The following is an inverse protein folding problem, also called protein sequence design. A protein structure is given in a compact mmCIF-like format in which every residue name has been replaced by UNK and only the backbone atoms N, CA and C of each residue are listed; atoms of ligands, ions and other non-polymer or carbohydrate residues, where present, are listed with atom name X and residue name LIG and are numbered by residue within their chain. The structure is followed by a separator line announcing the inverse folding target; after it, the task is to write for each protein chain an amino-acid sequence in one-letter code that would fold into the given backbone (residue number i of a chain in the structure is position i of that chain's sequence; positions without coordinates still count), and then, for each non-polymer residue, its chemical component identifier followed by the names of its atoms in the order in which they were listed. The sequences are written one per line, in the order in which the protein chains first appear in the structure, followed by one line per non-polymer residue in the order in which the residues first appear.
data_IF_059896908911
#
_entry.id   IF_059896908911
#
_cell.length_a   1.000
_cell.length_b   1.000
_cell.length_c   1.000
_cell.angle_alpha   90.00
_cell.angle_beta   90.00
_cell.angle_gamma   90.00
#
_symmetry.space_group_name_H-M   'P 1'
#
loop_
_entity.id
_entity.type
_entity.pdbx_description
1 polymer ?
#
# COMPACT_ATOMS: atom_id res chain seq x y z
N UNK A 1 40.54 3.58 -2.97
CA UNK A 1 40.39 2.54 -1.89
C UNK A 1 38.84 3.01 -0.96
N UNK A 2 37.81 1.69 -0.69
CA UNK A 2 36.63 1.75 -0.33
C UNK A 2 35.70 2.63 -0.91
N UNK A 3 34.49 1.82 -1.41
CA UNK A 3 33.24 2.08 -1.47
C UNK A 3 32.60 0.54 -1.70
N UNK A 4 33.36 -0.55 -1.13
CA UNK A 4 32.29 -1.49 -2.04
C UNK A 4 31.74 -2.67 -0.84
N UNK A 5 31.15 -1.73 -0.21
CA UNK A 5 30.00 -2.67 0.88
C UNK A 5 28.71 -2.26 1.02
N UNK A 6 28.17 -1.43 0.02
CA UNK A 6 26.70 -1.42 -0.09
C UNK A 6 25.82 -2.13 -1.05
N UNK A 7 26.12 -2.99 -1.08
CA UNK A 7 25.56 -4.17 -2.22
C UNK A 7 25.11 -5.15 -1.28
N UNK A 8 23.87 -4.38 -0.51
CA UNK A 8 23.12 -5.45 0.67
C UNK A 8 22.02 -5.86 -0.48
N UNK A 9 22.12 -7.20 -0.76
CA UNK A 9 21.43 -8.45 -1.07
C UNK A 9 20.15 -7.60 -2.02
N UNK A 10 19.73 -6.76 -2.81
CA UNK A 10 18.98 -6.93 -3.60
C UNK A 10 18.41 -7.59 -4.26
N UNK A 11 17.61 -8.91 -3.05
CA UNK A 11 16.66 -9.68 -4.15
C UNK A 11 16.11 -9.28 -5.56
N UNK A 12 16.82 -9.76 -6.54
CA UNK A 12 15.73 -9.26 -7.62
C UNK A 12 14.54 -9.77 -8.16
N UNK A 13 13.51 -9.41 -7.44
CA UNK A 13 12.18 -10.29 -8.06
C UNK A 13 11.76 -9.64 -9.14
N UNK A 14 11.72 -11.17 -9.75
CA UNK A 14 10.92 -10.95 -11.17
C UNK A 14 9.29 -10.51 -11.17
N UNK A 15 9.11 -9.50 -11.55
CA UNK A 15 7.43 -9.32 -11.26
C UNK A 15 6.80 -10.23 -12.03
N UNK A 16 5.84 -11.18 -10.69
CA UNK A 16 4.93 -11.86 -11.04
C UNK A 16 4.29 -11.97 -9.62
N UNK A 17 3.02 -12.42 -9.81
CA UNK A 17 2.08 -12.66 -8.28
C UNK A 17 2.37 -13.76 -7.34
N UNK A 18 3.30 -14.99 -7.92
CA UNK A 18 3.96 -15.72 -7.35
C UNK A 18 4.88 -15.64 -6.85
N UNK A 19 5.64 -14.97 -7.15
CA UNK A 19 7.32 -14.44 -6.44
C UNK A 19 6.64 -13.28 -5.66
N UNK A 20 6.01 -12.48 -5.91
CA UNK A 20 5.14 -11.02 -5.30
C UNK A 20 4.80 -12.20 -3.54
N UNK A 21 3.86 -13.17 -3.98
CA UNK A 21 3.39 -14.04 -2.49
C UNK A 21 4.45 -14.77 -1.84
N UNK A 22 5.46 -15.30 -2.31
CA UNK A 22 6.18 -15.89 -2.02
C UNK A 22 7.12 -15.42 -1.19
N UNK A 23 7.44 -14.08 -1.84
CA UNK A 23 8.18 -13.05 -1.36
C UNK A 23 7.51 -12.46 0.24
N UNK A 24 6.32 -12.15 0.25
CA UNK A 24 5.26 -11.61 1.09
C UNK A 24 5.47 -12.46 2.56
N UNK A 25 4.47 -14.21 2.06
CA UNK A 25 5.09 -15.35 3.09
C UNK A 25 6.31 -15.22 3.95
N UNK A 26 7.56 -15.23 2.72
CA UNK A 26 8.87 -15.12 3.45
C UNK A 26 8.78 -14.20 4.73
N UNK A 27 8.91 -12.92 4.12
CA UNK A 27 9.20 -11.33 4.72
C UNK A 27 8.22 -11.40 6.05
N UNK A 28 6.77 -11.99 5.77
CA UNK A 28 5.97 -12.12 6.82
C UNK A 28 6.16 -12.95 8.59
N UNK A 29 6.85 -13.73 7.92
CA UNK A 29 7.39 -14.82 9.49
C UNK A 29 8.64 -13.69 9.79
N UNK A 30 9.47 -13.54 9.17
CA UNK A 30 10.74 -12.48 9.25
C UNK A 30 10.35 -11.21 10.33
N UNK A 31 9.44 -10.64 9.99
CA UNK A 31 8.99 -9.34 10.44
C UNK A 31 7.70 -9.71 10.96
N UNK A 32 7.04 -10.42 11.79
CA UNK A 32 6.10 -11.07 11.77
C UNK A 32 5.50 -9.91 12.98
N UNK A 33 6.63 -10.09 14.32
CA UNK A 33 5.80 -9.04 15.12
C UNK A 33 5.78 -7.38 14.81
N UNK A 34 6.73 -7.08 14.28
CA UNK A 34 7.10 -5.50 13.85
C UNK A 34 5.51 -5.08 13.21
N UNK A 35 5.15 -6.05 12.06
CA UNK A 35 4.00 -6.08 10.97
C UNK A 35 2.97 -5.87 12.15
N UNK A 36 2.92 -6.82 12.71
CA UNK A 36 1.58 -7.40 13.48
C UNK A 36 1.02 -5.98 14.07
N UNK A 37 2.46 -5.27 15.05
CA UNK A 37 2.08 -4.65 15.89
C UNK A 37 1.52 -3.00 15.22
N UNK A 38 2.35 -2.92 13.96
CA UNK A 38 1.58 -1.74 13.36
C UNK A 38 0.65 -1.94 12.61
N UNK A 39 0.09 -3.17 12.57
CA UNK A 39 -1.76 -3.71 12.13
C UNK A 39 -2.24 -3.37 13.01
N UNK A 40 -1.81 -3.65 14.35
CA UNK A 40 -2.76 -3.24 15.46
C UNK A 40 -3.44 -1.78 15.63
N UNK A 41 -2.06 -0.92 15.57
CA UNK A 41 -1.96 0.47 15.78
C UNK A 41 -2.96 1.29 14.54
N UNK A 42 -2.58 0.68 13.09
CA UNK A 42 -3.57 1.07 12.13
C UNK A 42 -4.55 0.62 12.44
N UNK A 43 -4.93 -0.22 12.92
CA UNK A 43 -6.50 -1.03 13.37
C UNK A 43 -7.15 -0.05 14.22
N UNK A 44 -6.36 0.25 15.39
CA UNK A 44 -7.05 0.89 16.30
C UNK A 44 -7.07 2.81 15.53
N UNK A 45 -6.44 3.25 15.12
CA UNK A 45 -6.42 4.40 14.30
C UNK A 45 -7.70 4.12 13.59
N UNK A 46 -7.88 3.05 13.14
CA UNK A 46 -8.91 3.74 11.89
C UNK A 46 -10.35 2.97 12.57
N UNK A 47 -10.36 2.45 14.03
CA UNK A 47 -11.90 2.45 14.89
C UNK A 47 -12.64 3.75 14.79
N UNK A 48 -12.66 5.41 14.66
CA UNK A 48 -13.53 6.03 14.79
C UNK A 48 -14.07 5.99 13.70
N UNK A 49 -13.75 5.70 12.67
CA UNK A 49 -14.31 5.87 11.17
C UNK A 49 -15.40 4.60 10.83
N UNK A 50 -15.03 3.59 11.52
CA UNK A 50 -16.15 2.79 11.70
C UNK A 50 -17.21 2.59 12.77
N UNK A 51 -17.39 3.98 13.53
CA UNK A 51 -18.01 3.88 14.34
C UNK A 51 -19.32 4.70 14.14
N UNK A 52 -19.37 4.98 12.90
CA UNK A 52 -20.58 5.99 12.60
C UNK A 52 -22.20 5.16 12.32
N UNK A 53 -22.06 3.85 12.14
CA UNK A 53 -22.74 2.63 12.00
C UNK A 53 -23.53 2.25 13.08
N UNK A 54 -23.14 2.66 14.39
CA UNK A 54 -23.32 2.39 15.52
C UNK A 54 -24.69 3.19 15.99
N UNK A 55 -24.42 4.55 15.82
CA UNK A 55 -24.52 6.18 16.27
C UNK A 55 -26.11 5.93 15.78
N UNK A 56 -26.84 5.51 16.63
CA UNK A 56 -29.12 5.64 15.97
C UNK A 56 -29.08 7.28 16.48
N UNK A 57 -29.70 8.00 15.13
CA UNK A 57 -30.65 9.21 15.48
C UNK A 57 -29.85 10.31 14.27
N UNK A 58 -30.84 10.54 13.10
CA UNK A 58 -30.43 11.20 11.88
C UNK A 58 -29.72 12.54 11.75
N UNK A 59 -29.58 13.09 12.77
CA UNK A 59 -28.52 14.03 13.32
C UNK A 59 -27.50 14.42 13.89
N UNK A 60 -27.14 13.47 14.71
CA UNK A 60 -26.34 13.24 15.61
C UNK A 60 -25.55 12.19 14.60
N UNK A 61 -25.93 10.66 13.76
CA UNK A 61 -25.37 10.09 12.36
C UNK A 61 -24.82 11.28 11.97
N UNK A 62 -25.26 12.25 11.01
CA UNK A 62 -24.55 13.32 10.51
C UNK A 62 -23.53 13.74 10.54
N UNK A 63 -23.72 14.44 11.90
CA UNK A 63 -22.95 14.91 12.49
C UNK A 63 -21.14 14.57 12.58
N UNK A 64 -21.36 12.83 13.38
CA UNK A 64 -20.20 12.19 13.78
C UNK A 64 -19.77 11.66 12.31
N UNK A 65 -20.32 11.08 11.32
CA UNK A 65 -20.07 11.35 10.14
C UNK A 65 -19.32 12.02 9.10
N UNK A 66 -19.76 13.56 9.14
CA UNK A 66 -18.87 14.66 8.44
C UNK A 66 -17.66 14.72 9.90
N UNK A 67 -17.54 14.49 11.22
CA UNK A 67 -16.20 14.34 11.75
C UNK A 67 -15.49 13.38 11.33
N UNK A 68 -16.34 12.42 11.18
CA UNK A 68 -15.60 11.13 11.20
C UNK A 68 -14.80 10.99 9.55
N UNK A 69 -15.32 11.23 8.54
CA UNK A 69 -15.34 11.89 7.29
C UNK A 69 -13.50 12.33 7.01
N UNK A 70 -13.81 13.90 7.92
CA UNK A 70 -12.63 14.70 8.22
C UNK A 70 -11.34 14.13 8.64
N UNK A 71 -11.56 13.50 9.72
CA UNK A 71 -10.98 12.66 10.37
C UNK A 71 -10.17 11.45 9.59
N UNK A 72 -10.86 10.45 8.85
CA UNK A 72 -10.45 9.61 7.45
C UNK A 72 -9.27 10.44 7.03
N UNK A 73 -9.73 11.36 6.09
CA UNK A 73 -9.23 12.10 5.21
C UNK A 73 -7.63 12.78 6.01
N UNK A 74 -7.52 13.12 7.02
CA UNK A 74 -6.55 13.80 7.89
C UNK A 74 -5.86 13.03 8.30
N UNK A 75 -6.22 12.24 8.88
CA UNK A 75 -5.46 10.79 9.79
C UNK A 75 -5.43 10.01 9.50
N UNK A 76 -6.68 9.08 9.04
CA UNK A 76 -6.28 7.58 8.87
C UNK A 76 -5.44 7.74 6.97
N UNK A 77 -6.03 8.36 6.07
CA UNK A 77 -5.27 8.36 5.14
C UNK A 77 -3.35 8.79 4.81
N UNK A 78 -2.83 9.77 5.47
CA UNK A 78 -1.40 9.55 6.15
C UNK A 78 -1.08 8.47 6.60
N UNK A 79 -1.76 8.09 7.73
CA UNK A 79 -1.28 6.72 8.35
C UNK A 79 -1.18 5.68 7.51
N UNK A 80 -2.80 4.95 6.64
CA UNK A 80 -2.52 4.03 6.07
C UNK A 80 -1.46 3.91 4.66
N UNK A 81 -1.09 5.26 4.16
CA UNK A 81 0.19 5.90 3.32
C UNK A 81 1.28 5.04 4.56
N UNK A 82 2.12 5.76 5.56
CA UNK A 82 2.77 5.31 6.40
C UNK A 82 2.95 3.75 6.66
N UNK A 83 2.13 3.05 6.99
CA UNK A 83 1.85 1.80 7.02
C UNK A 83 2.15 1.13 5.79
N UNK A 84 1.43 1.33 4.54
CA UNK A 84 2.12 0.93 2.96
C UNK A 84 3.78 0.60 2.86
N UNK A 85 4.17 1.51 3.40
CA UNK A 85 5.74 2.36 3.25
C UNK A 85 6.36 1.16 4.13
N UNK A 86 5.61 1.43 5.22
CA UNK A 86 6.31 0.21 6.54
C UNK A 86 6.45 -1.62 5.94
N UNK A 87 5.49 -1.99 5.20
CA UNK A 87 5.30 -3.00 4.48
C UNK A 87 6.19 -3.34 3.45
N UNK A 88 6.69 -2.19 2.57
CA UNK A 88 6.99 -1.74 1.58
C UNK A 88 9.11 -2.35 2.30
N UNK A 89 9.42 -1.48 3.51
CA UNK A 89 10.47 -1.96 3.83
C UNK A 89 10.63 -3.86 4.33
N UNK A 90 9.78 -4.21 4.47
CA UNK A 90 9.66 -5.36 5.21
C UNK A 90 9.71 -6.48 3.73
N UNK A 91 8.84 -5.62 3.00
CA UNK A 91 9.11 -6.52 1.41
C UNK A 91 10.47 -6.09 0.79
N UNK A 92 11.23 -5.40 1.05
CA UNK A 92 12.59 -4.99 0.95
C UNK A 92 13.55 -6.08 1.54
N UNK A 93 12.96 -6.16 2.65
CA UNK A 93 14.25 -6.99 3.49
C UNK A 93 14.74 -5.86 4.58
N UNK A 94 14.67 -4.77 4.73
CA UNK A 94 15.23 -3.61 5.29
C UNK A 94 14.62 -4.07 7.04
N UNK A 95 15.74 -3.29 7.81
CA UNK A 95 15.22 -3.34 8.85
C UNK A 95 13.67 -2.35 9.45
N UNK A 96 12.88 -3.02 9.79
CA UNK A 96 11.36 -2.69 10.36
C UNK A 96 11.33 -1.67 11.28
N UNK A 97 11.01 -0.44 11.38
CA UNK A 97 10.75 0.09 12.85
C UNK A 97 9.44 0.25 12.62
N UNK A 98 8.75 0.87 13.77
CA UNK A 98 7.32 1.36 14.25
C UNK A 98 7.39 2.80 13.70
N UNK A 99 7.79 3.40 14.04
CA UNK A 99 8.26 4.49 13.78
C UNK A 99 8.10 4.92 12.10
N UNK A 100 8.08 4.12 11.33
CA UNK A 100 8.26 3.85 9.80
C UNK A 100 6.65 3.96 9.62
N UNK A 101 5.77 3.32 10.06
CA UNK A 101 4.53 3.84 9.72
C UNK A 101 4.09 5.16 9.98
N UNK A 102 4.84 6.17 10.53
CA UNK A 102 4.70 8.02 10.74
C UNK A 102 5.34 8.56 9.39
N UNK A 103 6.27 7.86 8.75
CA UNK A 103 7.25 8.28 7.49
C UNK A 103 6.05 9.45 7.13
N UNK A 104 5.09 9.00 6.44
CA UNK A 104 4.49 9.85 5.81
C UNK A 104 3.61 11.06 6.61
N UNK A 105 4.04 11.25 7.76
CA UNK A 105 3.89 12.96 8.40
C UNK A 105 5.11 13.64 8.08
N UNK A 106 5.77 13.24 7.50
CA UNK A 106 7.39 13.97 6.80
C UNK A 106 6.82 14.99 5.64
N UNK A 107 5.73 14.27 5.39
CA UNK A 107 5.22 14.71 3.77
C UNK A 107 3.87 14.87 3.94
N UNK A 108 3.30 15.15 4.93
CA UNK A 108 1.83 15.16 5.68
C UNK A 108 0.88 15.92 4.46
N UNK A 109 1.19 16.67 3.60
CA UNK A 109 -0.10 17.41 2.85
C UNK A 109 0.17 16.77 1.63
N UNK A 110 1.10 15.94 1.65
CA UNK A 110 1.18 15.33 -0.10
C UNK A 110 0.43 13.91 0.35
N UNK A 111 0.58 13.53 1.50
CA UNK A 111 0.10 12.40 1.51
C UNK A 111 -1.64 12.40 1.88
N UNK A 112 -1.71 13.09 2.42
CA UNK A 112 -3.25 13.61 2.63
C UNK A 112 -4.00 13.78 1.08
N UNK A 113 -3.40 15.15 0.43
CA UNK A 113 -3.69 15.30 -1.21
C UNK A 113 -3.92 13.78 -1.59
N UNK A 114 -2.85 12.99 -1.87
CA UNK A 114 -2.95 11.88 -2.68
C UNK A 114 -4.10 11.06 -2.28
N UNK A 115 -3.81 10.70 -0.51
CA UNK A 115 -5.48 9.71 -0.28
C UNK A 115 -6.69 10.30 -1.05
N UNK A 116 -6.83 11.80 -0.72
CA UNK A 116 -7.94 12.46 -1.29
C UNK A 116 -8.17 12.22 -2.76
N UNK A 117 -7.13 12.33 -3.75
CA UNK A 117 -7.26 12.73 -4.89
C UNK A 117 -7.60 10.58 -5.37
N UNK A 118 -6.87 10.30 -4.87
CA UNK A 118 -7.10 8.79 -5.53
C UNK A 118 -7.86 8.29 -4.82
N UNK A 119 -8.83 8.53 -3.70
CA UNK A 119 -9.84 8.00 -3.51
C UNK A 119 -11.30 8.64 -4.18
N UNK A 120 -11.09 10.17 -4.68
CA UNK A 120 -11.77 10.75 -5.42
C UNK A 120 -12.11 10.00 -6.65
N UNK A 121 -10.92 9.56 -7.75
CA UNK A 121 -10.88 9.09 -8.95
C UNK A 121 -11.61 7.41 -8.58
N UNK A 122 -11.49 6.98 -7.52
CA UNK A 122 -11.43 5.46 -7.69
C UNK A 122 -12.80 5.43 -7.35
N UNK A 123 -13.66 6.24 -6.34
CA UNK A 123 -15.47 6.71 -6.07
C UNK A 123 -15.84 7.33 -7.65
N UNK A 124 -15.69 7.98 -8.00
CA UNK A 124 -16.09 8.31 -9.15
C UNK A 124 -16.17 7.46 -10.19
N UNK A 125 -14.91 6.72 -10.39
CA UNK A 125 -15.05 5.54 -11.54
C UNK A 125 -15.94 4.23 -10.76
N UNK A 126 -16.36 3.83 -9.22
CA UNK A 126 -17.07 3.24 -9.39
C UNK A 126 -18.62 3.36 -9.60
N UNK A 127 -18.76 4.97 -9.28
CA UNK A 127 -20.41 5.23 -9.83
C UNK A 127 -20.01 5.27 -11.12
N UNK A 128 -19.25 5.94 -11.99
CA UNK A 128 -19.81 5.57 -12.94
C UNK A 128 -19.85 4.17 -13.76
N UNK A 129 -19.23 2.92 -13.50
CA UNK A 129 -19.34 1.48 -13.56
C UNK A 129 -18.12 0.99 -12.54
N UNK A 130 -18.44 -0.50 -11.77
CA UNK A 130 -17.90 -0.96 -11.22
C UNK A 130 -16.51 -1.68 -12.22
N UNK A 131 -16.73 -1.93 -13.39
CA UNK A 131 -15.28 -2.65 -14.00
C UNK A 131 -14.30 -0.88 -14.41
N UNK A 132 -14.35 0.07 -14.36
CA UNK A 132 -13.97 1.34 -14.56
C UNK A 132 -12.92 1.59 -13.07
N UNK A 133 -13.77 1.79 -12.01
CA UNK A 133 -13.79 1.83 -10.76
C UNK A 133 -12.41 0.81 -10.52
N UNK A 134 -12.42 -0.54 -10.62
CA UNK A 134 -11.57 -1.41 -10.21
C UNK A 134 -10.15 -1.26 -10.83
N UNK A 135 -10.50 -0.74 -12.73
CA UNK A 135 -9.19 -0.58 -13.25
C UNK A 135 -8.56 0.73 -12.67
N UNK A 136 -9.09 1.76 -12.12
CA UNK A 136 -8.42 2.88 -11.67
C UNK A 136 -7.58 2.38 -10.39
N UNK A 137 -8.68 1.75 -9.20
CA UNK A 137 -7.83 1.22 -8.57
C UNK A 137 -6.79 0.98 -8.31
N UNK A 138 -6.61 -0.52 -9.42
CA UNK A 138 -5.11 -1.15 -10.04
C UNK A 138 -4.56 0.05 -10.42
N UNK A 139 -4.18 0.89 -11.25
CA UNK A 139 -3.79 2.28 -11.54
C UNK A 139 -3.12 2.87 -10.59
N UNK A 140 -3.69 2.94 -9.79
CA UNK A 140 -3.21 3.96 -8.47
C UNK A 140 -2.76 3.09 -7.22
N UNK A 141 -3.06 1.67 -7.35
CA UNK A 141 -2.24 0.87 -6.06
C UNK A 141 -0.88 1.70 -5.56
N UNK A 142 -0.42 1.58 -6.62
CA UNK A 142 1.54 2.66 -6.55
C UNK A 142 1.43 3.68 -5.78
N UNK A 143 0.24 4.60 -6.17
CA UNK A 143 0.52 5.73 -5.52
C UNK A 143 0.65 6.07 -4.18
N UNK A 144 0.52 5.56 -2.93
CA UNK A 144 0.85 5.22 -1.34
C UNK A 144 2.57 5.33 -1.04
N UNK A 145 3.00 4.33 -1.96
CA UNK A 145 4.46 4.09 -2.26
C UNK A 145 5.25 5.42 -2.75
N UNK A 146 4.85 5.62 -3.84
CA UNK A 146 5.70 6.62 -4.49
C UNK A 146 5.37 7.95 -3.71
N UNK A 147 4.51 8.54 -3.15
CA UNK A 147 4.54 9.43 -2.34
C UNK A 147 5.36 9.60 -1.13
N UNK A 148 5.36 8.13 -0.15
CA UNK A 148 6.35 8.12 1.27
C UNK A 148 7.38 8.25 0.63
N UNK A 149 7.58 7.04 -0.44
CA UNK A 149 9.30 6.17 -0.58
C UNK A 149 9.82 7.34 -1.48
N UNK A 150 9.57 7.54 -2.42
CA UNK A 150 10.28 8.62 -3.69
C UNK A 150 9.95 10.00 -3.38
N UNK A 151 8.94 10.40 -2.17
CA UNK A 151 9.07 12.09 -1.84
C UNK A 151 7.81 12.95 -2.69
N UNK A 152 7.32 11.97 -3.56
CA UNK A 152 7.05 12.58 -5.20
C UNK A 152 5.87 13.54 -5.20
N UNK A 153 5.34 14.69 -5.52
CA UNK A 153 4.15 15.75 -5.54
C UNK A 153 3.18 14.74 -5.86
N UNK A 154 1.88 14.81 -5.43
CA UNK A 154 0.69 14.07 -6.16
C UNK A 154 0.40 14.00 -6.96
N UNK A 155 0.27 14.95 -7.89
CA UNK A 155 0.29 14.29 -9.77
C UNK A 155 1.00 13.79 -9.69
N UNK A 156 2.38 13.56 -9.63
CA UNK A 156 3.43 13.30 -10.34
C UNK A 156 3.22 11.66 -9.97
N UNK A 157 3.10 11.39 -8.16
CA UNK A 157 3.24 10.09 -7.87
C UNK A 157 1.37 9.43 -8.81
N UNK A 158 0.80 10.37 -8.89
CA UNK A 158 -0.51 9.63 -9.81
C UNK A 158 -0.39 9.08 -11.23
N UNK A 159 0.59 10.07 -11.99
CA UNK A 159 1.18 9.95 -13.18
C UNK A 159 1.94 8.42 -13.29
N UNK A 160 2.99 8.72 -12.46
CA UNK A 160 4.22 7.71 -11.87
C UNK A 160 3.22 6.39 -11.60
N UNK A 161 2.20 6.12 -10.98
CA UNK A 161 1.83 5.01 -10.31
C UNK A 161 0.85 4.30 -11.77
N UNK A 162 0.26 5.32 -12.04
CA UNK A 162 -0.08 4.75 -14.01
C UNK A 162 0.38 4.32 -14.86
N UNK A 163 2.01 5.14 -15.09
CA UNK A 163 2.93 4.31 -15.79
C UNK A 163 3.71 2.81 -15.74
N UNK A 164 3.40 3.17 -14.14
CA UNK A 164 4.62 1.98 -13.57
C UNK A 164 3.16 0.64 -13.70
N UNK A 165 1.94 0.97 -13.69
CA UNK A 165 1.00 0.22 -14.03
C UNK A 165 0.96 -0.50 -15.06
N UNK A 166 1.39 0.37 -15.98
CA UNK A 166 0.64 0.02 -17.98
C UNK A 166 0.49 -1.24 -18.10
N UNK A 167 2.11 -2.08 -17.75
CA UNK A 167 2.40 -3.15 -18.13
C UNK A 167 2.02 -4.06 -17.03
N UNK A 168 1.79 -3.91 -16.21
CA UNK A 168 2.06 -4.58 -14.81
C UNK A 168 0.17 -4.93 -14.67
N UNK A 169 -0.98 -3.94 -15.20
CA UNK A 169 -2.37 -4.02 -14.24
C UNK A 169 -2.72 -5.44 -14.16
N UNK A 170 -2.41 -6.36 -14.94
CA UNK A 170 -3.00 -7.22 -14.89
C UNK A 170 -2.79 -8.06 -13.32
N UNK A 171 -1.17 -8.27 -13.16
CA UNK A 171 -0.67 -8.98 -12.05
C UNK A 171 -1.00 -8.12 -10.71
N UNK A 172 -1.58 -6.98 -10.78
CA UNK A 172 -2.02 -5.91 -9.55
C UNK A 172 -3.23 -6.69 -9.79
N UNK A 173 -4.13 -6.45 -10.44
CA UNK A 173 -5.78 -7.25 -10.03
C UNK A 173 -5.70 -8.78 -9.69
N UNK A 174 -4.79 -9.67 -10.24
CA UNK A 174 -4.49 -11.13 -9.62
C UNK A 174 -4.12 -11.11 -8.14
N UNK A 175 -3.19 -9.98 -7.87
CA UNK A 175 -2.96 -9.94 -6.18
C UNK A 175 -4.52 -9.74 -5.61
N UNK A 176 -5.16 -8.78 -5.92
CA UNK A 176 -6.26 -8.20 -5.47
C UNK A 176 -7.19 -9.24 -5.22
N UNK A 177 -7.52 -9.67 -6.76
CA UNK A 177 -8.43 -10.74 -6.75
C UNK A 177 -7.87 -12.54 -6.33
N UNK A 178 -6.70 -12.55 -5.98
CA UNK A 178 -6.38 -14.03 -5.25
C UNK A 178 -5.98 -13.43 -3.36
N UNK A 179 -6.04 -12.29 -3.08
CA UNK A 179 -6.49 -11.73 -1.86
C UNK A 179 -7.86 -12.06 -0.97
N UNK A 180 -8.51 -12.61 -2.02
CA UNK A 180 -10.35 -13.14 -1.52
C UNK A 180 -10.46 -14.32 -1.16
N UNK A 181 -9.60 -15.14 -1.92
CA UNK A 181 -10.07 -16.46 -1.08
C UNK A 181 -8.47 -16.58 -0.23
N UNK A 182 -7.49 -15.97 0.16
CA UNK A 182 -6.87 -15.61 1.30
C UNK A 182 -7.40 -15.45 2.27
N UNK A 183 -8.18 -14.10 2.28
CA UNK A 183 -8.65 -13.38 3.66
C UNK A 183 -10.10 -14.71 4.21
N UNK A 184 -10.62 -14.79 2.94
CA UNK A 184 -11.69 -16.25 3.44
C UNK A 184 -11.66 -17.72 4.21
N UNK A 185 -10.05 -17.97 3.70
CA UNK A 185 -9.31 -18.69 4.31
C UNK A 185 -8.81 -18.30 5.96
N UNK A 186 -8.20 -17.06 5.79
CA UNK A 186 -7.59 -16.55 6.72
C UNK A 186 -9.51 -16.40 7.71
N UNK A 187 -10.31 -15.79 7.65
CA UNK A 187 -11.56 -15.92 8.69
C UNK A 187 -12.02 -17.51 8.70
N UNK A 188 -12.05 -18.45 8.13
CA UNK A 188 -12.17 -19.85 8.66
C UNK A 188 -11.14 -20.26 10.14
N UNK A 189 -9.85 -19.49 9.52
CA UNK A 189 -8.77 -19.61 10.96
C UNK A 189 -8.93 -18.86 12.30
N UNK A 190 -10.41 -18.02 12.48
CA UNK A 190 -10.78 -17.16 13.14
C UNK A 190 -9.50 -15.72 13.13
N UNK A 191 -10.27 -14.59 13.90
CA UNK A 191 -9.71 -13.31 13.91
C UNK A 191 -7.88 -13.12 13.99
N UNK A 192 -7.13 -14.40 14.46
CA UNK A 192 -5.27 -14.32 13.92
C UNK A 192 -5.38 -14.90 12.45
N UNK A 193 -6.11 -15.76 11.96
CA UNK A 193 -6.30 -15.93 10.62
C UNK A 193 -6.08 -14.16 9.40
N UNK A 194 -7.56 -14.23 10.38
CA UNK A 194 -7.53 -12.58 9.15
C UNK A 194 -6.83 -11.40 9.53
N UNK A 195 -5.90 -11.28 10.63
CA UNK A 195 -4.78 -10.56 10.38
C UNK A 195 -3.50 -11.11 9.34
N UNK A 196 -3.27 -12.29 9.66
CA UNK A 196 -2.03 -13.33 8.97
C UNK A 196 -2.48 -12.76 7.37
N UNK A 197 -3.79 -12.83 7.17
CA UNK A 197 -4.09 -12.60 5.89
C UNK A 197 -3.92 -11.49 5.19
N UNK A 198 -4.68 -10.73 5.88
CA UNK A 198 -4.16 -8.83 5.46
C UNK A 198 -2.37 -8.56 5.43
N UNK A 199 -1.89 -9.12 6.24
CA UNK A 199 -0.62 -8.50 6.28
C UNK A 199 0.42 -9.66 5.02
N UNK A 200 -0.21 -10.78 4.62
CA UNK A 200 0.46 -11.56 3.55
C UNK A 200 0.14 -10.66 2.38
N UNK A 201 -1.23 -10.02 1.97
CA UNK A 201 -1.80 -9.54 1.13
C UNK A 201 -1.17 -8.36 0.73
N UNK A 202 -0.81 -7.02 2.07
CA UNK A 202 -0.21 -5.93 2.08
C UNK A 202 1.15 -6.66 1.51
N UNK A 203 1.93 -7.26 1.90
CA UNK A 203 3.22 -7.96 1.60
C UNK A 203 3.78 -7.99 0.12
N UNK A 204 2.34 -8.63 -0.10
CA UNK A 204 2.22 -9.02 -1.59
C UNK A 204 2.52 -7.56 -2.69
N UNK A 205 1.23 -6.94 -2.14
CA UNK A 205 1.15 -5.34 -2.75
C UNK A 205 2.63 -4.73 -2.85
N UNK A 206 3.48 -4.70 -1.69
CA UNK A 206 4.50 -4.08 -1.51
C UNK A 206 5.88 -4.68 -2.59
N UNK A 207 5.55 -6.10 -2.72
CA UNK A 207 6.68 -6.95 -3.00
C UNK A 207 6.39 -6.81 -4.43
N UNK A 208 5.31 -6.56 -4.96
CA UNK A 208 5.22 -6.55 -6.53
C UNK A 208 5.66 -5.19 -6.86
N UNK A 209 5.26 -3.73 -6.26
CA UNK A 209 6.07 -2.19 -6.45
C UNK A 209 7.34 -2.43 -6.24
N UNK A 210 8.35 -3.29 -5.34
CA UNK A 210 9.49 -3.01 -5.35
C UNK A 210 10.13 -4.04 -6.45
N UNK A 211 9.39 -4.85 -7.14
CA UNK A 211 9.61 -5.60 -8.35
C UNK A 211 9.67 -5.28 -9.47
N UNK A 212 8.51 -4.03 -9.40
CA UNK A 212 8.25 -3.45 -10.75
C UNK A 212 9.32 -2.00 -11.14
N UNK A 213 9.24 -1.50 -9.80
CA UNK A 213 10.30 -0.37 -9.58
C UNK A 213 11.76 -0.42 -10.04
N UNK A 214 12.03 -1.83 -9.03
CA UNK A 214 13.90 -2.27 -9.88
C UNK A 214 13.77 -2.48 -11.20
N UNK A 215 13.03 -3.17 -12.09
CA UNK A 215 13.15 -3.85 -13.18
C UNK A 215 13.46 -2.71 -13.97
N UNK A 216 12.30 -1.34 -13.37
CA UNK A 216 11.91 -0.07 -14.66
C UNK A 216 13.65 0.59 -14.12
N UNK A 217 14.46 0.81 -13.24
CA UNK A 217 15.41 1.30 -12.99
C UNK A 217 16.46 0.10 -13.52
N UNK A 218 16.59 -0.46 -14.03
CA UNK A 218 17.43 -1.36 -14.47
C UNK A 218 17.42 -1.35 -15.78
N UNK A 219 16.40 -1.17 -16.65
CA UNK A 219 16.31 -0.64 -17.81
C UNK A 219 16.93 1.21 -18.14
N UNK A 220 16.68 1.41 -17.28
CA UNK A 220 17.31 3.00 -17.95
C UNK A 220 18.98 3.17 -17.57
N UNK A 221 19.46 2.01 -16.81
CA UNK A 221 20.92 2.22 -17.36
C UNK A 221 21.72 1.21 -18.04
N UNK A 222 20.70 0.12 -18.55
CA UNK A 222 21.01 -0.15 -19.81
C UNK A 222 20.79 0.49 -21.15
N UNK A 223 20.24 1.73 -21.00
CA UNK A 223 20.07 2.32 -22.18
C UNK A 223 20.83 3.76 -22.63
N UNK A 224 21.78 3.91 -21.41
CA UNK A 224 22.73 4.81 -21.40
C UNK A 224 23.83 4.37 -22.27
N UNK A 225 24.66 4.61 -23.66
CA UNK A 225 25.50 4.31 -24.29
C UNK A 225 26.54 4.62 -23.42
N UNK A 226 27.52 4.05 -23.26
CA UNK A 226 28.76 4.58 -22.79
C UNK A 226 30.17 5.00 -23.81
N UNK A 227 29.77 6.60 -23.97
CA UNK A 227 30.70 6.95 -24.46
C UNK A 227 32.02 7.55 -23.96
#
# INVERSE_FOLDING_TARGET
MQNNNVQKNSVTLVPGVGSAYKNGWRQLWKYFLGLFLIGIIGFIIGIPTGMNEWVQGATAAGILGFLAFIYGILVEGPVQYGVAFAFLKAARGDKLEIKDMFEAFKNYWNAVLASLFVGVIIVIGLVLLIVPGIIFACKLAFTPYLVVDRKMAVMEAIEESWRMTGGHAWKVFFIGLLAIPICIAGLLCFIVGIIISLMCVNLAFASLYHAVSSSGMASVQEGVPTT
#
